data_IF_466050690926
#
_entry.id   IF_466050690926
#
_cell.length_a   1.000
_cell.length_b   1.000
_cell.length_c   1.000
_cell.angle_alpha   90.00
_cell.angle_beta   90.00
_cell.angle_gamma   90.00
#
_symmetry.space_group_name_H-M   'P 1'
#
loop_
_entity.id
_entity.type
_entity.pdbx_description
1 polymer ?
#
# COMPACT_ATOMS: atom_id res chain seq x y z
N UNK A 1 -58.79 3.05 52.05
CA UNK A 1 -58.38 2.49 51.11
C UNK A 1 -57.61 2.72 49.89
N UNK A 2 -56.11 2.70 50.37
CA UNK A 2 -55.24 3.71 49.48
C UNK A 2 -54.58 2.75 48.46
N UNK A 3 -54.42 2.23 46.86
CA UNK A 3 -53.89 1.05 46.15
C UNK A 3 -52.95 2.02 45.73
N UNK A 4 -51.72 1.55 46.02
CA UNK A 4 -50.57 1.98 45.32
C UNK A 4 -49.79 1.15 44.26
N UNK A 5 -49.71 1.72 42.84
CA UNK A 5 -49.09 1.19 41.95
C UNK A 5 -47.63 1.66 41.90
N UNK A 6 -47.27 0.51 41.87
CA UNK A 6 -45.74 0.06 41.70
C UNK A 6 -45.41 0.52 39.98
N UNK A 7 -44.98 1.35 39.12
CA UNK A 7 -44.75 1.38 38.05
C UNK A 7 -42.75 0.48 38.06
N UNK A 8 -42.99 -0.69 37.46
CA UNK A 8 -41.88 -0.94 37.26
C UNK A 8 -41.32 -0.82 35.88
N UNK A 9 -40.24 0.44 36.15
CA UNK A 9 -39.39 0.74 34.58
C UNK A 9 -38.41 -0.43 33.94
N UNK A 10 -38.99 -0.68 33.17
CA UNK A 10 -37.37 -1.80 32.35
C UNK A 10 -36.62 -1.14 31.77
N UNK A 11 -35.44 -1.21 32.19
CA UNK A 11 -34.15 -0.22 31.68
C UNK A 11 -33.98 -1.39 30.68
N UNK A 12 -33.83 -1.10 29.53
CA UNK A 12 -33.79 -1.27 28.26
C UNK A 12 -32.40 -1.27 28.02
N UNK A 13 -31.59 -2.46 28.55
CA UNK A 13 -29.85 -2.12 28.10
C UNK A 13 -29.96 -2.42 26.85
N UNK A 14 -29.77 -1.02 26.31
CA UNK A 14 -29.01 -1.15 24.69
C UNK A 14 -27.89 -2.09 25.03
N UNK A 15 -27.49 -3.67 24.00
CA UNK A 15 -26.64 -3.79 23.72
C UNK A 15 -26.33 -3.24 22.80
N UNK A 16 -25.06 -2.23 22.52
CA UNK A 16 -24.59 -1.32 21.89
C UNK A 16 -23.66 -2.64 21.01
N UNK A 17 -23.84 -3.10 20.15
CA UNK A 17 -22.57 -4.15 19.54
C UNK A 17 -22.09 -3.43 18.97
N UNK A 18 -20.65 -3.64 19.62
CA UNK A 18 -19.56 -3.54 18.82
C UNK A 18 -19.67 -4.14 17.17
N UNK A 19 -20.13 -3.47 16.28
CA UNK A 19 -20.05 -3.71 15.17
C UNK A 19 -18.52 -3.97 14.96
N UNK A 20 -17.91 -5.10 14.91
CA UNK A 20 -16.90 -5.60 14.43
C UNK A 20 -16.85 -6.04 12.64
N UNK A 21 -17.32 -4.70 12.25
CA UNK A 21 -17.58 -5.06 11.04
C UNK A 21 -16.72 -6.19 9.95
N UNK A 22 -17.26 -6.64 9.16
CA UNK A 22 -16.21 -7.09 8.34
C UNK A 22 -16.24 -6.81 6.84
N UNK A 23 -15.26 -5.56 7.49
CA UNK A 23 -15.17 -4.13 6.52
C UNK A 23 -14.02 -4.61 5.65
N UNK A 24 -14.11 -4.95 4.26
CA UNK A 24 -13.44 -5.16 3.08
C UNK A 24 -12.28 -3.72 3.08
N UNK A 25 -11.20 -4.14 2.35
CA UNK A 25 -9.89 -2.96 2.74
C UNK A 25 -9.33 -3.35 1.51
N UNK A 26 -8.93 -1.44 0.89
CA UNK A 26 -7.91 -1.54 0.16
C UNK A 26 -6.42 -1.14 1.06
N UNK A 27 -5.55 -2.12 0.70
CA UNK A 27 -4.00 -1.75 1.24
C UNK A 27 -3.45 -1.64 0.39
N UNK A 28 -1.97 -0.79 0.79
CA UNK A 28 -0.92 -0.55 -0.53
C UNK A 28 0.02 -0.74 0.42
N UNK A 29 1.03 -1.85 0.26
CA UNK A 29 2.14 -2.55 1.16
C UNK A 29 3.37 -2.48 0.13
N UNK A 30 4.16 -2.90 0.85
CA UNK A 30 5.48 -3.48 0.14
C UNK A 30 5.25 -4.75 -0.08
N UNK A 31 5.98 -5.78 -0.43
CA UNK A 31 6.10 -7.66 -0.84
C UNK A 31 5.57 -7.91 0.25
N UNK A 32 4.99 -9.07 0.36
CA UNK A 32 3.89 -9.79 1.28
C UNK A 32 4.83 -10.03 2.43
N UNK A 33 6.56 -10.94 2.11
CA UNK A 33 7.40 -11.18 2.90
C UNK A 33 7.18 -10.70 4.48
N UNK A 34 6.75 -9.30 4.25
CA UNK A 34 7.22 -8.36 6.01
C UNK A 34 5.51 -8.25 6.36
N UNK A 35 4.85 -8.94 6.04
CA UNK A 35 3.47 -8.27 6.77
C UNK A 35 2.89 -9.88 7.29
N UNK A 36 3.89 -11.23 7.25
CA UNK A 36 3.82 -12.23 8.01
C UNK A 36 3.60 -11.85 9.88
N UNK A 37 3.89 -10.97 10.07
CA UNK A 37 4.07 -11.31 11.61
C UNK A 37 3.52 -10.06 12.55
N UNK A 38 2.57 -9.32 11.77
CA UNK A 38 1.48 -8.21 12.88
C UNK A 38 0.03 -7.82 12.71
N UNK A 39 -0.38 -8.82 12.26
CA UNK A 39 -2.01 -8.92 12.37
C UNK A 39 -2.80 -9.88 13.22
N UNK A 40 -1.79 -10.97 14.04
CA UNK A 40 -2.98 -11.61 14.65
C UNK A 40 -3.27 -10.77 16.21
N UNK A 41 -4.65 -10.55 15.85
CA UNK A 41 -5.11 -10.21 16.91
C UNK A 41 -4.77 -10.82 18.58
N UNK A 42 -4.24 -10.39 19.58
CA UNK A 42 -3.60 -11.48 20.52
C UNK A 42 -4.16 -11.39 21.60
N UNK A 43 -5.06 -12.35 22.01
CA UNK A 43 -5.85 -11.99 23.20
C UNK A 43 -5.00 -11.47 24.37
N UNK A 44 -5.75 -10.66 25.23
CA UNK A 44 -4.47 -9.65 26.02
C UNK A 44 -4.16 -10.75 27.63
N UNK A 45 -3.14 -11.42 26.96
CA UNK A 45 -3.04 -12.57 28.24
C UNK A 45 -2.08 -13.08 27.78
N UNK A 46 -1.19 -12.73 27.76
CA UNK A 46 0.42 -13.52 27.80
C UNK A 46 1.42 -12.52 27.07
N UNK A 47 2.22 -12.28 28.38
CA UNK A 47 3.72 -11.87 28.10
C UNK A 47 4.10 -10.99 27.28
N UNK A 48 4.56 -10.08 27.86
CA UNK A 48 5.67 -9.01 26.83
C UNK A 48 6.89 -9.92 26.16
N UNK A 49 6.41 -10.47 24.95
CA UNK A 49 8.18 -10.99 24.28
C UNK A 49 8.05 -9.83 23.95
N UNK A 50 9.62 -9.37 23.91
CA UNK A 50 10.11 -8.34 23.32
C UNK A 50 10.48 -8.79 22.22
N UNK A 51 9.21 -8.26 21.01
CA UNK A 51 9.56 -8.39 19.78
C UNK A 51 10.56 -7.40 19.21
N UNK A 52 12.04 -7.79 18.93
CA UNK A 52 12.53 -7.04 18.26
C UNK A 52 11.88 -5.97 17.36
N UNK A 53 12.19 -4.85 17.27
CA UNK A 53 11.66 -4.24 15.74
C UNK A 53 11.97 -5.29 14.45
N UNK A 54 10.98 -5.02 13.48
CA UNK A 54 11.31 -5.51 12.76
C UNK A 54 12.33 -5.00 11.74
N UNK A 55 13.04 -6.12 11.42
CA UNK A 55 14.46 -5.71 10.70
C UNK A 55 13.78 -4.89 9.22
N UNK A 56 14.66 -3.66 8.80
CA UNK A 56 14.11 -3.43 7.25
C UNK A 56 14.59 -3.92 6.36
N UNK A 57 13.68 -4.13 5.33
CA UNK A 57 13.76 -5.43 3.92
C UNK A 57 15.19 -4.70 3.33
N UNK A 58 15.88 -5.66 3.12
CA UNK A 58 16.72 -5.42 2.01
C UNK A 58 16.63 -5.46 0.38
N UNK A 59 17.35 -4.88 -0.29
CA UNK A 59 16.80 -4.28 -1.71
C UNK A 59 18.09 -4.59 -2.32
N UNK A 60 18.25 -5.62 -3.21
CA UNK A 60 19.66 -6.20 -3.86
C UNK A 60 19.41 -5.57 -5.13
N UNK A 61 20.10 -4.67 -5.90
CA UNK A 61 20.26 -4.76 -7.12
C UNK A 61 20.66 -6.13 -8.15
N UNK A 62 20.58 -5.67 -9.32
CA UNK A 62 20.67 -6.93 -10.43
C UNK A 62 22.05 -6.93 -10.02
N UNK A 63 23.27 -6.32 -9.92
CA UNK A 63 24.84 -7.03 -9.75
C UNK A 63 25.43 -7.14 -8.42
N UNK A 64 24.15 -7.13 -7.48
CA UNK A 64 24.56 -7.90 -6.20
C UNK A 64 24.82 -6.73 -5.20
N UNK A 65 24.51 -5.54 -5.54
CA UNK A 65 24.95 -4.55 -4.37
C UNK A 65 23.11 -4.83 -3.16
N UNK A 66 24.01 -4.32 -2.08
CA UNK A 66 22.42 -4.59 -1.24
C UNK A 66 22.84 -2.92 -0.12
N UNK A 67 21.19 -3.18 -0.43
CA UNK A 67 20.47 -1.54 0.56
C UNK A 67 19.61 -2.21 1.67
N UNK A 68 19.48 -1.34 2.75
CA UNK A 68 18.80 -1.21 3.89
C UNK A 68 17.81 -0.32 3.61
N UNK A 69 16.26 -0.62 3.09
CA UNK A 69 15.17 0.27 2.89
C UNK A 69 14.66 0.80 4.45
N UNK A 70 15.01 2.17 4.47
CA UNK A 70 14.76 2.69 5.99
C UNK A 70 12.96 3.22 6.46
N UNK A 71 12.83 4.13 5.18
CA UNK A 71 11.05 4.45 4.53
C UNK A 71 10.91 4.05 3.47
N UNK A 72 9.95 4.12 3.13
CA UNK A 72 9.03 4.14 1.85
C UNK A 72 7.40 4.59 2.11
N UNK A 73 7.29 5.82 1.35
CA UNK A 73 6.29 6.52 1.78
C UNK A 73 5.38 6.52 0.28
N UNK A 74 3.91 6.06 0.33
CA UNK A 74 3.48 7.05 -0.97
C UNK A 74 2.16 8.24 -0.83
N UNK A 75 1.97 9.29 -1.35
CA UNK A 75 0.78 9.59 -1.69
C UNK A 75 0.28 9.08 -2.65
N UNK A 76 -1.33 8.97 -2.47
CA UNK A 76 -2.25 8.64 -3.45
C UNK A 76 -3.51 9.12 -3.71
N UNK A 77 -4.12 9.52 -4.75
CA UNK A 77 -5.33 10.20 -5.37
C UNK A 77 -6.17 9.50 -6.17
N UNK A 78 -7.41 9.60 -6.14
CA UNK A 78 -8.15 9.39 -7.34
C UNK A 78 -7.73 8.27 -7.94
N UNK A 79 -7.71 7.28 -6.62
CA UNK A 79 -7.85 5.85 -7.23
C UNK A 79 -9.33 5.26 -7.77
N UNK A 80 -9.26 4.41 -8.40
CA UNK A 80 -10.10 3.95 -9.30
C UNK A 80 -10.18 2.14 -9.63
N UNK A 81 -11.14 1.67 -8.78
CA UNK A 81 -11.13 0.11 -9.06
C UNK A 81 -12.13 -0.19 -10.19
N UNK A 82 -11.44 -0.61 -11.08
CA UNK A 82 -12.26 -1.31 -11.99
C UNK A 82 -12.99 -2.92 -12.03
N UNK A 83 -14.24 -2.77 -11.54
CA UNK A 83 -14.87 -4.09 -11.60
C UNK A 83 -14.81 -4.90 -12.53
N UNK A 84 -14.95 -6.35 -12.40
CA UNK A 84 -14.71 -7.66 -13.21
C UNK A 84 -16.16 -8.69 -13.12
N UNK A 85 -16.10 -9.31 -13.75
CA UNK A 85 -17.10 -10.42 -13.83
C UNK A 85 -18.52 -10.53 -14.16
N UNK A 86 -18.78 -9.00 -15.13
CA UNK A 86 -19.87 -8.18 -15.08
C UNK A 86 -20.70 -7.62 -14.57
N UNK A 87 -19.88 -6.99 -13.32
CA UNK A 87 -20.55 -6.30 -12.43
C UNK A 87 -20.87 -4.58 -12.80
N UNK A 88 -21.96 -4.60 -12.58
CA UNK A 88 -22.39 -2.85 -12.54
C UNK A 88 -22.51 -2.11 -11.51
N UNK A 89 -22.67 -0.79 -11.22
CA UNK A 89 -22.67 0.19 -10.58
C UNK A 89 -23.85 -0.46 -9.36
N UNK A 90 -24.54 -0.66 -10.10
CA UNK A 90 -25.93 -1.34 -9.54
C UNK A 90 -25.89 -2.29 -8.12
N UNK A 91 -24.96 -3.34 -8.89
CA UNK A 91 -24.80 -4.58 -7.69
C UNK A 91 -24.02 -4.19 -6.52
N UNK A 92 -23.10 -2.73 -6.51
CA UNK A 92 -22.56 -2.87 -5.47
C UNK A 92 -22.75 -1.56 -4.81
N UNK A 93 -23.92 -0.75 -5.11
CA UNK A 93 -24.17 0.42 -4.71
C UNK A 93 -24.79 0.47 -3.44
N UNK A 94 -25.21 -0.60 -3.05
CA UNK A 94 -25.89 -0.47 -1.28
C UNK A 94 -24.97 -0.99 -0.67
N UNK A 95 -23.46 -1.22 -1.09
CA UNK A 95 -22.16 -1.55 -0.38
C UNK A 95 -21.26 -0.76 -0.32
N UNK A 96 -21.62 0.74 -0.78
CA UNK A 96 -20.05 1.53 -1.22
C UNK A 96 -19.93 2.03 0.43
N UNK A 97 -19.16 2.39 0.32
CA UNK A 97 -18.64 2.54 1.87
C UNK A 97 -18.83 4.77 1.62
N UNK A 98 -18.86 5.28 2.94
CA UNK A 98 -18.45 6.91 2.62
C UNK A 98 -18.00 7.36 2.46
N UNK A 99 -18.05 8.17 1.15
CA UNK A 99 -16.61 8.52 0.53
C UNK A 99 -16.18 8.07 -0.57
N UNK A 100 -16.94 6.66 -1.05
CA UNK A 100 -16.61 6.32 -2.44
C UNK A 100 -17.66 6.60 -3.36
N UNK A 101 -17.26 5.84 -4.59
CA UNK A 101 -18.62 6.24 -5.57
C UNK A 101 -18.25 5.38 -6.87
N UNK A 102 -19.30 5.22 -8.01
CA UNK A 102 -18.91 4.17 -9.00
C UNK A 102 -19.53 4.81 -10.07
N UNK A 103 -19.01 4.95 -11.11
CA UNK A 103 -19.05 5.21 -12.63
C UNK A 103 -18.97 4.29 -13.29
N UNK A 104 -19.70 4.35 -14.28
CA UNK A 104 -20.46 2.94 -15.28
C UNK A 104 -20.25 3.83 -16.72
N UNK A 105 -19.40 4.31 -17.55
CA UNK A 105 -19.41 5.01 -18.65
C UNK A 105 -20.09 4.14 -19.73
N UNK A 106 -20.84 4.48 -20.45
CA UNK A 106 -21.59 3.35 -21.85
C UNK A 106 -20.09 2.38 -22.38
N UNK A 107 -20.71 1.51 -22.72
CA UNK A 107 -19.91 0.42 -22.72
C UNK A 107 -18.15 0.32 -22.08
N UNK A 108 -18.33 0.79 -21.20
CA UNK A 108 -17.17 0.43 -20.53
C UNK A 108 -17.53 -0.21 -19.08
N UNK A 109 -15.99 -0.94 -18.42
CA UNK A 109 -16.51 -0.99 -16.82
C UNK A 109 -16.58 -0.77 -16.21
N UNK A 110 -17.56 -1.24 -14.64
CA UNK A 110 -17.67 -0.27 -14.06
C UNK A 110 -16.73 0.18 -12.71
N UNK A 111 -16.31 0.75 -12.74
CA UNK A 111 -15.24 1.50 -11.74
C UNK A 111 -15.55 2.26 -9.98
N UNK A 112 -14.79 1.64 -9.10
CA UNK A 112 -15.51 2.20 -8.07
C UNK A 112 -14.24 3.31 -7.52
N UNK A 113 -14.82 4.61 -7.14
CA UNK A 113 -13.27 5.75 -7.10
C UNK A 113 -13.65 6.05 -5.40
N UNK A 114 -12.15 6.33 -5.19
CA UNK A 114 -12.12 6.87 -3.95
C UNK A 114 -11.32 8.09 -4.05
N UNK A 115 -11.44 9.39 -4.06
CA UNK A 115 -11.00 10.72 -4.09
C UNK A 115 -9.71 11.09 -3.46
N UNK A 116 -9.22 10.72 -2.23
CA UNK A 116 -7.82 10.93 -1.25
C UNK A 116 -8.05 12.14 -1.64
N UNK A 117 -6.72 12.78 -1.08
CA UNK A 117 -5.80 12.23 -1.02
C UNK A 117 -5.30 11.65 0.21
N UNK A 118 -4.57 10.13 0.15
CA UNK A 118 -4.49 9.54 1.25
C UNK A 118 -2.67 9.30 1.74
N UNK A 119 -1.96 9.23 2.40
CA UNK A 119 -0.82 8.99 2.76
C UNK A 119 -0.45 8.22 3.56
N UNK A 120 0.59 7.14 2.59
CA UNK A 120 0.67 5.53 3.42
C UNK A 120 2.05 5.46 3.61
N UNK A 121 2.40 4.96 4.56
CA UNK A 121 3.49 4.35 5.15
C UNK A 121 3.60 2.92 4.38
N UNK A 122 4.49 2.83 3.27
CA UNK A 122 4.65 1.35 3.05
C UNK A 122 4.98 0.14 3.95
N UNK A 123 6.02 0.20 4.12
CA UNK A 123 6.92 -0.66 5.74
C UNK A 123 5.53 -1.14 6.32
N UNK A 124 4.46 -0.46 6.79
CA UNK A 124 3.55 -0.65 8.04
C UNK A 124 2.55 -0.81 7.28
N UNK A 125 2.04 -0.76 6.03
CA UNK A 125 0.36 -0.50 5.16
C UNK A 125 -0.52 0.82 6.35
N UNK A 126 0.25 1.29 6.98
CA UNK A 126 -0.75 2.44 7.93
C UNK A 126 -0.93 3.71 7.08
N UNK A 127 -2.32 4.03 6.92
CA UNK A 127 -2.22 5.52 6.23
C UNK A 127 -2.20 6.45 7.48
N UNK A 128 -1.15 7.79 7.09
CA UNK A 128 -1.20 8.76 8.24
C UNK A 128 -2.12 9.25 8.60
N UNK A 129 -3.29 9.14 8.45
CA UNK A 129 -4.76 10.06 8.55
C UNK A 129 -5.46 8.54 9.22
N UNK A 130 -5.58 8.55 10.02
CA UNK A 130 -6.63 6.81 11.11
C UNK A 130 -7.73 6.36 10.25
N UNK A 131 -7.73 6.86 8.64
CA UNK A 131 -8.58 6.37 7.67
C UNK A 131 -8.14 4.45 7.33
N UNK A 132 -9.33 4.18 7.23
CA UNK A 132 -9.04 2.40 6.23
C UNK A 132 -9.70 2.80 5.00
N UNK A 133 -8.82 2.78 4.07
CA UNK A 133 -9.29 2.44 2.89
C UNK A 133 -10.58 1.41 2.48
N UNK A 134 -11.60 1.57 3.05
CA UNK A 134 -13.07 0.66 2.86
C UNK A 134 -13.28 0.80 1.19
N UNK A 135 -14.04 -0.33 0.57
CA UNK A 135 -14.00 -0.71 -0.65
C UNK A 135 -15.07 -1.64 -0.56
N UNK A 136 -16.04 -1.70 -1.71
CA UNK A 136 -17.41 -2.78 -1.63
C UNK A 136 -16.35 -4.50 -1.98
N UNK A 137 -17.23 -5.54 -1.75
CA UNK A 137 -17.01 -6.36 -1.78
C UNK A 137 -17.25 -6.75 -3.66
N UNK A 138 -16.55 -7.46 -4.12
CA UNK A 138 -16.99 -7.63 -5.62
C UNK A 138 -15.51 -8.44 -6.16
N UNK A 139 -15.49 -8.13 -7.33
CA UNK A 139 -14.21 -9.33 -7.97
C UNK A 139 -13.91 -7.60 -8.79
N UNK A 140 -12.85 -7.71 -9.37
CA UNK A 140 -12.02 -6.58 -9.43
C UNK A 140 -10.65 -7.31 -10.21
N UNK A 141 -10.49 -6.09 -11.72
CA UNK A 141 -9.64 -6.69 -12.74
C UNK A 141 -7.91 -5.46 -12.38
N UNK A 142 -8.19 -4.21 -12.21
CA UNK A 142 -7.17 -3.21 -12.31
C UNK A 142 -7.26 -2.28 -10.99
N UNK A 143 -6.31 -1.80 -10.91
CA UNK A 143 -6.89 -0.33 -9.99
C UNK A 143 -5.83 0.86 -10.70
N UNK A 144 -5.84 1.96 -10.75
CA UNK A 144 -5.72 2.89 -11.26
C UNK A 144 -5.62 3.90 -10.78
N UNK A 145 -4.74 4.64 -10.15
CA UNK A 145 -4.39 6.09 -9.09
C UNK A 145 -3.39 7.17 -9.65
N UNK A 146 -3.32 8.28 -8.99
CA UNK A 146 -2.39 9.13 -9.51
C UNK A 146 -1.68 9.42 -7.82
N UNK A 147 -0.27 9.51 -8.31
CA UNK A 147 0.48 10.00 -6.82
C UNK A 147 0.51 11.91 -6.85
N UNK A 148 -0.25 11.80 -5.64
CA UNK A 148 -0.27 13.15 -4.80
C UNK A 148 0.87 13.96 -4.42
N UNK A 149 0.66 15.18 -3.88
CA UNK A 149 1.39 15.95 -3.36
C UNK A 149 3.07 14.62 -2.60
N UNK A 150 4.05 14.98 -2.91
CA UNK A 150 5.68 14.56 -2.82
C UNK A 150 5.27 12.87 -3.20
N UNK A 151 4.38 12.24 -4.28
CA UNK A 151 4.49 11.41 -4.99
C UNK A 151 5.13 10.16 -4.45
N UNK A 152 5.54 9.09 -4.32
CA UNK A 152 6.32 8.48 -3.70
C UNK A 152 7.57 8.42 -3.75
N UNK A 153 7.95 8.35 -2.13
CA UNK A 153 9.17 8.43 -2.38
C UNK A 153 9.85 7.05 -0.80
N UNK A 154 10.99 6.33 -1.11
CA UNK A 154 12.08 5.65 -0.39
C UNK A 154 13.18 6.08 0.07
N UNK A 155 13.80 5.74 1.23
CA UNK A 155 15.10 5.89 1.89
C UNK A 155 15.95 4.54 1.86
N UNK A 156 16.88 4.76 1.21
CA UNK A 156 17.63 3.73 1.68
C UNK A 156 19.28 3.66 2.15
N UNK A 157 19.86 2.66 2.64
CA UNK A 157 21.40 2.89 3.19
C UNK A 157 21.78 1.38 2.61
N UNK A 158 23.39 1.67 2.36
CA UNK A 158 24.19 0.61 1.78
C UNK A 158 24.26 -0.36 2.72
N UNK A 159 24.07 -1.08 2.90
CA UNK A 159 24.17 -2.58 4.15
C UNK A 159 26.01 -2.59 4.51
N UNK A 160 26.82 -2.46 3.66
CA UNK A 160 28.08 -2.19 4.31
C UNK A 160 28.57 -0.96 4.57
N UNK A 161 27.91 -0.14 4.60
CA UNK A 161 28.08 1.35 4.71
C UNK A 161 27.11 2.15 5.04
N UNK A 162 26.46 2.43 6.09
CA UNK A 162 25.49 3.00 6.35
C UNK A 162 25.68 4.92 6.42
N UNK A 163 26.83 4.80 6.17
CA UNK A 163 27.41 6.39 5.80
C UNK A 163 26.93 6.67 4.60
N UNK A 164 26.20 6.07 3.78
CA UNK A 164 25.62 6.56 2.06
C UNK A 164 24.10 5.73 2.11
N UNK A 165 23.52 6.26 1.10
CA UNK A 165 22.38 5.31 0.44
C UNK A 165 21.68 6.20 -0.49
N UNK A 166 20.60 5.50 -1.07
CA UNK A 166 20.04 6.61 -1.76
C UNK A 166 18.61 6.93 -1.81
N UNK A 167 17.59 8.01 -1.98
CA UNK A 167 16.31 8.38 -2.59
C UNK A 167 15.83 7.93 -3.49
N UNK A 168 15.10 7.15 -3.26
CA UNK A 168 14.39 6.97 -4.78
C UNK A 168 12.83 7.65 -4.74
N UNK A 169 12.70 8.31 -5.74
CA UNK A 169 11.43 8.83 -6.20
C UNK A 169 10.77 8.77 -7.38
N UNK A 170 9.33 9.11 -7.11
CA UNK A 170 8.15 9.33 -8.37
C UNK A 170 7.51 10.26 -8.12
N UNK A 171 7.41 11.74 -9.11
CA UNK A 171 6.94 13.01 -8.71
C UNK A 171 5.44 12.56 -8.80
N UNK A 172 4.67 13.40 -8.35
CA UNK A 172 3.20 14.06 -7.90
C UNK A 172 2.75 14.26 -9.19
N UNK A 173 1.97 13.57 -9.35
CA UNK A 173 1.22 13.57 -10.58
C UNK A 173 1.41 12.50 -11.88
N UNK A 174 2.37 11.58 -11.33
CA UNK A 174 2.86 10.27 -11.67
C UNK A 174 1.03 9.24 -11.82
N UNK A 175 0.77 9.14 -12.87
CA UNK A 175 -0.03 7.77 -13.08
C UNK A 175 0.32 6.53 -13.18
N UNK A 176 -0.45 5.83 -12.13
CA UNK A 176 -0.18 4.36 -11.70
C UNK A 176 -0.86 3.19 -12.06
N UNK A 177 -0.72 2.27 -12.64
CA UNK A 177 -1.66 1.03 -13.31
C UNK A 177 -1.30 -0.20 -12.87
N UNK A 178 -2.06 -0.96 -12.29
CA UNK A 178 -2.03 -2.14 -12.02
C UNK A 178 -2.68 -3.08 -11.89
N UNK A 179 -3.14 -4.43 -13.34
CA UNK A 179 -3.72 -5.21 -13.56
C UNK A 179 -3.39 -6.61 -12.71
N UNK A 180 -4.60 -7.02 -12.62
CA UNK A 180 -3.98 -8.94 -12.13
C UNK A 180 -4.12 -9.91 -13.39
N UNK A 181 -3.52 -10.67 -13.23
CA UNK A 181 -3.11 -11.70 -13.98
C UNK A 181 -4.65 -12.37 -14.22
N UNK A 182 -5.71 -12.40 -13.52
CA UNK A 182 -7.19 -13.19 -13.40
C UNK A 182 -7.78 -12.31 -12.48
N UNK A 183 -9.40 -12.25 -12.66
CA UNK A 183 -10.47 -11.31 -11.88
C UNK A 183 -10.15 -11.85 -10.58
N UNK A 184 -10.12 -11.11 -9.42
CA UNK A 184 -9.83 -11.07 -8.06
C UNK A 184 -11.01 -11.47 -7.46
N UNK A 185 -11.68 -11.97 -7.02
CA UNK A 185 -13.21 -12.05 -6.17
C UNK A 185 -12.60 -11.33 -4.78
N UNK A 186 -13.15 -10.58 -4.59
CA UNK A 186 -12.71 -10.16 -2.88
C UNK A 186 -14.19 -10.01 -1.84
N UNK A 187 -14.13 -11.22 -0.91
CA UNK A 187 -15.38 -11.76 -0.13
C UNK A 187 -15.50 -10.17 1.16
N UNK A 188 -16.42 -10.28 2.10
CA UNK A 188 -16.77 -9.44 3.15
C UNK A 188 -15.37 -9.62 3.73
N UNK A 189 -15.19 -8.61 4.53
CA UNK A 189 -13.83 -8.73 5.43
C UNK A 189 -12.43 -8.93 4.65
N UNK A 190 -12.69 -9.03 3.57
CA UNK A 190 -11.11 -9.10 2.82
C UNK A 190 -10.55 -8.56 2.87
N UNK A 191 -9.13 -8.32 2.18
CA UNK A 191 -8.75 -7.08 1.61
C UNK A 191 -7.92 -7.02 -0.09
N UNK A 192 -8.22 -6.23 -0.42
CA UNK A 192 -7.60 -6.04 -1.55
C UNK A 192 -6.33 -5.14 -1.56
N UNK A 193 -4.58 -5.90 -2.27
CA UNK A 193 -3.25 -5.18 -2.16
C UNK A 193 -2.83 -5.03 -3.18
N UNK A 194 -2.42 -3.60 -3.19
CA UNK A 194 -1.64 -3.45 -3.83
C UNK A 194 -0.41 -3.35 -3.35
N UNK A 195 0.65 -4.19 -4.21
CA UNK A 195 1.81 -4.06 -3.39
C UNK A 195 3.18 -3.93 -4.52
N UNK A 196 4.32 -3.17 -3.65
CA UNK A 196 5.35 -2.59 -4.55
C UNK A 196 6.31 -3.55 -4.40
N UNK A 197 6.80 -4.14 -5.43
CA UNK A 197 7.45 -5.63 -5.67
C UNK A 197 8.87 -4.49 -5.32
N UNK A 198 9.72 -4.35 -4.43
CA UNK A 198 10.74 -3.31 -4.21
C UNK A 198 11.98 -4.30 -4.50
N UNK A 199 11.69 -5.76 -4.35
CA UNK A 199 12.96 -6.66 -5.09
C UNK A 199 13.19 -6.71 -6.22
N UNK A 200 12.16 -6.10 -6.71
CA UNK A 200 12.33 -5.71 -8.19
C UNK A 200 13.38 -4.03 -8.69
N UNK A 201 13.14 -3.29 -7.52
CA UNK A 201 13.67 -1.82 -8.24
C UNK A 201 14.68 -1.23 -8.56
N UNK A 202 16.09 -2.04 -7.97
CA UNK A 202 17.43 -1.62 -8.13
C UNK A 202 17.75 -3.03 -9.31
N UNK A 203 16.98 -4.14 -10.01
CA UNK A 203 17.56 -5.10 -10.98
C UNK A 203 17.66 -4.62 -12.00
N UNK A 204 17.45 -3.60 -12.77
CA UNK A 204 18.02 -2.67 -14.12
C UNK A 204 19.15 -2.23 -14.23
N UNK A 205 19.97 -1.18 -13.42
CA UNK A 205 21.14 -0.74 -13.08
C UNK A 205 22.03 -1.26 -12.66
N UNK A 206 23.16 -1.32 -13.23
CA UNK A 206 24.84 -1.73 -12.69
C UNK A 206 25.17 -1.60 -11.44
N UNK A 207 24.41 -0.89 -10.33
CA UNK A 207 24.44 0.20 -9.18
C UNK A 207 26.28 -0.40 -8.63
N UNK A 208 26.72 -1.68 -8.67
CA UNK A 208 27.81 -2.26 -8.43
C UNK A 208 29.21 -1.44 -9.01
N UNK A 209 29.06 -1.89 -10.61
CA UNK A 209 29.76 -1.33 -11.20
C UNK A 209 29.63 0.27 -10.96
N UNK A 210 28.82 1.39 -11.18
CA UNK A 210 28.72 2.42 -11.36
C UNK A 210 29.41 3.41 -10.08
N UNK A 211 29.14 2.54 -8.53
CA UNK A 211 29.83 2.70 -7.28
C UNK A 211 31.35 2.26 -7.73
N UNK A 212 32.33 1.07 -8.45
CA UNK A 212 33.50 1.02 -8.52
C UNK A 212 33.90 1.99 -9.27
N UNK A 213 33.96 2.19 -10.59
CA UNK A 213 33.77 2.97 -11.49
C UNK A 213 33.90 4.61 -11.14
N UNK A 214 33.35 5.03 -9.74
CA UNK A 214 33.21 6.12 -9.52
C UNK A 214 32.48 7.62 -10.26
N UNK A 215 31.44 6.43 -10.82
CA UNK A 215 30.45 7.02 -11.37
C UNK A 215 29.35 7.62 -10.24
N UNK A 216 29.40 7.42 -9.73
CA UNK A 216 28.34 7.58 -8.59
C UNK A 216 29.38 8.45 -7.07
N UNK A 217 29.38 9.28 -6.92
CA UNK A 217 30.24 10.38 -6.30
C UNK A 217 30.49 9.49 -4.89
N UNK A 218 31.65 9.88 -4.52
CA UNK A 218 31.41 8.96 -2.95
C UNK A 218 31.80 10.31 -1.93
N UNK A 219 31.59 9.69 -1.08
CA UNK A 219 30.81 9.57 -0.27
C UNK A 219 29.82 10.96 -0.06
N UNK A 220 28.47 10.72 0.73
CA UNK A 220 27.75 11.54 0.89
C UNK A 220 26.23 11.82 1.79
N UNK A 221 25.45 12.33 2.15
CA UNK A 221 24.28 11.63 2.08
C UNK A 221 23.49 11.45 1.04
N UNK A 222 22.50 10.63 1.30
CA UNK A 222 21.64 10.23 0.60
C UNK A 222 21.18 11.16 -0.40
N UNK A 223 21.34 10.38 -1.59
CA UNK A 223 22.16 11.30 -3.01
C UNK A 223 20.41 10.29 -4.30
N UNK A 224 19.98 11.31 -5.15
CA UNK A 224 19.22 10.79 -5.87
C UNK A 224 20.45 10.08 -7.03
N UNK A 225 19.41 8.96 -7.48
CA UNK A 225 20.19 8.21 -8.93
C UNK A 225 20.48 9.51 -10.23
N UNK A 226 19.52 10.33 -10.26
CA UNK A 226 19.80 11.48 -11.39
C UNK A 226 20.77 12.18 -11.42
N UNK A 227 21.86 12.29 -10.10
CA UNK A 227 23.16 12.72 -10.03
C UNK A 227 24.50 11.56 -10.73
N UNK A 228 24.18 10.65 -11.15
CA UNK A 228 25.10 9.10 -11.63
C UNK A 228 25.56 9.44 -12.90
N UNK A 229 26.69 10.01 -13.37
CA UNK A 229 26.98 9.98 -14.86
C UNK A 229 27.62 8.40 -15.25
N UNK A 230 28.51 8.96 -16.38
CA UNK A 230 29.38 7.54 -16.68
C UNK A 230 28.44 6.60 -17.72
N UNK A 231 28.44 5.43 -17.63
CA UNK A 231 27.75 4.32 -17.95
C UNK A 231 26.49 4.42 -17.09
N UNK A 232 26.37 4.87 -16.30
CA UNK A 232 25.30 5.06 -15.21
C UNK A 232 24.23 5.76 -15.25
N UNK A 233 24.44 6.78 -16.40
CA UNK A 233 23.34 7.75 -16.87
C UNK A 233 21.98 7.54 -17.05
N UNK A 234 20.76 7.63 -16.85
CA UNK A 234 19.80 7.02 -16.79
C UNK A 234 19.33 6.05 -15.43
N UNK A 235 20.42 5.18 -14.65
CA UNK A 235 19.90 4.38 -13.85
C UNK A 235 18.46 5.12 -12.61
N UNK A 236 18.47 6.41 -12.67
CA UNK A 236 16.85 6.74 -11.92
C UNK A 236 15.83 6.68 -12.64
N UNK A 237 15.74 6.73 -13.90
CA UNK A 237 15.07 6.50 -14.71
C UNK A 237 14.25 5.13 -15.12
N UNK A 238 15.50 4.27 -14.89
CA UNK A 238 15.37 2.43 -14.96
C UNK A 238 14.69 1.88 -13.72
N UNK A 239 15.31 3.15 -12.30
CA UNK A 239 14.49 2.27 -11.02
C UNK A 239 13.17 3.31 -10.83
N UNK A 240 12.60 4.39 -11.72
CA UNK A 240 11.48 5.06 -11.54
C UNK A 240 10.61 3.60 -12.33
N UNK A 241 10.76 3.58 -13.72
CA UNK A 241 10.32 2.80 -14.80
C UNK A 241 9.83 1.61 -13.91
N UNK A 242 11.13 0.74 -13.05
CA UNK A 242 10.88 -1.01 -12.10
C UNK A 242 9.62 0.10 -10.89
N UNK A 243 10.09 0.79 -9.78
CA UNK A 243 8.95 0.77 -9.42
C UNK A 243 7.63 1.10 -9.80
N UNK A 244 6.86 1.73 -11.13
CA UNK A 244 6.17 2.16 -11.89
C UNK A 244 5.49 0.85 -12.35
N UNK A 245 6.25 -0.45 -12.40
CA UNK A 245 5.83 -1.54 -13.40
C UNK A 245 6.04 -2.32 -12.21
N UNK A 246 6.69 -2.50 -11.31
CA UNK A 246 6.68 -4.02 -10.70
C UNK A 246 5.82 -3.56 -9.86
N UNK A 247 4.71 -3.51 -9.82
CA UNK A 247 2.89 -3.45 -8.86
C UNK A 247 2.37 -4.64 -9.17
N UNK A 248 1.99 -4.98 -8.15
CA UNK A 248 1.18 -6.25 -8.02
C UNK A 248 -0.47 -6.41 -7.08
N UNK A 249 -1.57 -6.35 -7.75
CA UNK A 249 -2.66 -6.75 -7.45
C UNK A 249 -3.30 -8.15 -7.08
N UNK A 250 -3.25 -8.51 -5.40
CA UNK A 250 -3.57 -9.83 -4.63
C UNK A 250 -4.84 -9.53 -3.93
N UNK A 251 -5.77 -10.19 -3.39
CA UNK A 251 -6.54 -10.63 -2.87
C UNK A 251 -6.06 -11.35 -1.56
N UNK A 252 -6.23 -11.06 -0.38
CA UNK A 252 -6.46 -11.96 1.16
C UNK A 252 -7.38 -11.92 1.79
N UNK A 253 -7.93 -13.34 2.23
CA UNK A 253 -9.17 -13.65 2.87
C UNK A 253 -8.79 -13.53 4.57
N UNK A 254 -9.72 -13.29 5.29
CA UNK A 254 -9.15 -13.77 6.69
C UNK A 254 -9.80 -14.69 7.38
#
# INVERSE_FOLDING_TARGET
MTSRWLCLSLMSLGLSGCDTGTQTRLIFSLNANLLGASSLAVPASSVRAMTSPPTPPDITSGDGMRFHLEDASVRVSDIRLELAGGLGCDDVRDQLPKGTGCVQPEGSPATVTLAGPFGINLPSGKISEEFVLEIPPGTYRRIDFVLGENGFTAQTLHAGDASWGMDLDLPEGTAMSVEAASDLRLEEGGSLRVMFDQERWLKGPPLSACYQNGDWPRPGPKRSLDEVGGECQGAGDQVRDAIRTQLKLQTRSF
#
